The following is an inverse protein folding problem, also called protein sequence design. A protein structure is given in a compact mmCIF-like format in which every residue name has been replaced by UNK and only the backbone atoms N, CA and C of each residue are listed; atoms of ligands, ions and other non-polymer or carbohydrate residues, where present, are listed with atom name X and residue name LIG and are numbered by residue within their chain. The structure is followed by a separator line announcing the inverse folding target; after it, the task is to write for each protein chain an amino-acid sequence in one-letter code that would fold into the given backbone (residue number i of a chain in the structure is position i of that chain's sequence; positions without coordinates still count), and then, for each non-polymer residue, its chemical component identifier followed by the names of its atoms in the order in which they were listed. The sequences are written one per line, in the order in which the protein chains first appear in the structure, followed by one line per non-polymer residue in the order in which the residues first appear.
data_IF_308881699177
#
_entry.id   IF_308881699177
#
_cell.length_a   1.000
_cell.length_b   1.000
_cell.length_c   1.000
_cell.angle_alpha   90.00
_cell.angle_beta   90.00
_cell.angle_gamma   90.00
#
_symmetry.space_group_name_H-M   'P 1'
#
loop_
_entity.id
_entity.type
_entity.pdbx_description
1 polymer ?
#
# COMPACT_ATOMS: atom_id res chain seq x y z
N UNK A 1 9.60 -1.12 15.90
CA UNK A 1 8.72 0.45 16.49
C UNK A 1 9.75 0.80 17.76
N UNK A 2 10.15 0.22 18.46
CA UNK A 2 10.42 0.94 20.32
C UNK A 2 11.56 1.98 19.52
N UNK A 3 12.67 1.53 18.90
CA UNK A 3 14.18 2.08 19.05
C UNK A 3 13.88 3.38 17.79
N UNK A 4 12.57 3.39 16.77
CA UNK A 4 12.63 4.45 16.08
C UNK A 4 11.72 5.29 16.80
N UNK A 5 11.01 5.16 17.29
CA UNK A 5 10.08 6.15 18.14
C UNK A 5 10.41 6.51 19.40
N UNK A 6 11.66 5.90 19.89
CA UNK A 6 12.80 6.33 21.61
C UNK A 6 13.34 8.00 20.51
N UNK A 7 14.01 7.20 19.68
CA UNK A 7 15.07 8.20 18.63
C UNK A 7 14.15 9.27 17.82
N UNK A 8 12.21 9.45 17.78
CA UNK A 8 12.28 10.59 17.32
C UNK A 8 11.64 11.04 18.30
N UNK A 9 11.20 10.86 19.58
CA UNK A 9 10.94 11.20 20.79
C UNK A 9 12.21 12.11 21.46
N UNK A 10 13.09 11.61 21.36
CA UNK A 10 14.35 12.23 21.85
C UNK A 10 14.79 13.13 20.83
N UNK A 11 13.97 13.61 19.47
CA UNK A 11 14.28 14.75 18.24
C UNK A 11 13.73 15.57 18.63
N UNK A 12 12.55 15.29 19.30
CA UNK A 12 11.06 16.15 18.94
C UNK A 12 10.34 15.83 18.22
N UNK A 13 10.53 15.12 17.04
CA UNK A 13 10.07 14.83 15.81
C UNK A 13 8.35 14.16 15.97
N UNK A 14 7.42 15.25 15.99
CA UNK A 14 6.20 14.93 16.74
C UNK A 14 5.38 14.48 15.17
N UNK A 15 5.65 14.75 13.95
CA UNK A 15 5.27 14.24 13.07
C UNK A 15 5.76 12.93 12.84
N UNK A 16 6.96 11.99 13.48
CA UNK A 16 7.00 10.80 13.38
C UNK A 16 6.51 10.05 14.60
N UNK A 17 5.56 10.72 15.32
CA UNK A 17 5.16 9.85 16.89
C UNK A 17 3.94 9.76 15.93
N UNK A 18 3.16 11.25 15.38
CA UNK A 18 2.35 10.89 14.57
C UNK A 18 1.97 9.57 13.77
N UNK A 19 2.97 9.19 12.62
CA UNK A 19 3.04 8.50 11.92
C UNK A 19 3.26 7.08 12.95
N UNK A 20 3.94 6.88 13.79
CA UNK A 20 4.25 5.52 14.72
C UNK A 20 2.38 5.39 15.35
N UNK A 21 1.39 6.41 15.73
CA UNK A 21 0.25 5.88 16.26
C UNK A 21 -0.38 5.48 15.48
N UNK A 22 -0.29 6.18 13.92
CA UNK A 22 -1.23 5.58 13.15
C UNK A 22 -0.64 4.63 12.10
N UNK A 23 0.53 3.94 12.02
CA UNK A 23 1.04 2.53 12.22
C UNK A 23 0.62 1.18 12.78
N UNK A 24 0.37 1.79 14.30
CA UNK A 24 -0.12 1.02 15.58
C UNK A 24 -1.46 0.73 15.30
N UNK A 25 -2.51 1.75 14.50
CA UNK A 25 -4.09 1.71 14.71
C UNK A 25 -4.13 0.91 13.21
N UNK A 26 -3.14 0.61 12.21
CA UNK A 26 -3.40 -0.33 11.13
C UNK A 26 -3.42 -1.61 11.51
N UNK A 27 -1.86 -1.67 11.85
CA UNK A 27 -1.50 -3.30 12.51
C UNK A 27 -2.78 -3.68 13.72
N UNK A 28 -3.26 -2.91 14.18
CA UNK A 28 -4.41 -3.13 15.15
C UNK A 28 -5.85 -3.74 14.22
N UNK A 29 -6.10 -2.58 13.20
CA UNK A 29 -7.09 -3.22 12.28
C UNK A 29 -6.74 -4.49 11.47
N UNK A 30 -5.60 -4.49 10.96
CA UNK A 30 -5.39 -5.48 10.15
C UNK A 30 -5.33 -6.94 11.51
N UNK A 31 -4.55 -6.65 12.42
CA UNK A 31 -4.97 -7.86 13.32
C UNK A 31 -6.66 -8.69 13.14
N UNK A 32 -7.15 -7.32 13.57
CA UNK A 32 -8.55 -7.91 13.55
C UNK A 32 -9.70 -8.38 12.48
N UNK A 33 -8.67 -7.87 11.24
CA UNK A 33 -9.04 -8.31 9.64
C UNK A 33 -8.35 -10.17 9.90
N UNK A 34 -7.53 -9.94 10.07
CA UNK A 34 -6.95 -11.35 9.60
C UNK A 34 -7.48 -12.46 11.18
N UNK A 35 -7.74 -12.44 11.59
CA UNK A 35 -8.64 -13.34 12.60
C UNK A 35 -9.62 -13.75 11.72
N UNK A 36 -10.64 -12.83 10.35
CA UNK A 36 -11.88 -13.42 9.92
C UNK A 36 -11.37 -13.75 8.75
N UNK A 37 -10.35 -13.04 8.16
CA UNK A 37 -9.98 -13.02 6.62
C UNK A 37 -8.89 -13.89 6.20
N UNK A 38 -8.26 -14.28 7.27
CA UNK A 38 -7.31 -15.37 6.98
C UNK A 38 -6.28 -15.06 6.18
N UNK A 39 -5.56 -13.45 5.83
CA UNK A 39 -4.58 -13.39 4.99
C UNK A 39 -3.78 -14.04 4.69
N UNK A 40 -3.06 -14.14 3.41
CA UNK A 40 -1.72 -15.14 2.79
C UNK A 40 -0.78 -14.53 3.33
N UNK A 41 0.44 -15.44 3.51
CA UNK A 41 1.99 -14.96 3.78
C UNK A 41 2.21 -14.12 2.81
N UNK A 42 1.76 -14.05 1.58
CA UNK A 42 2.20 -12.60 0.44
C UNK A 42 1.66 -11.54 0.74
N UNK A 43 -0.03 -11.23 1.32
CA UNK A 43 -0.01 -10.59 1.94
C UNK A 43 0.35 -9.56 3.04
N UNK A 44 0.65 -10.89 4.06
CA UNK A 44 1.21 -10.11 5.26
C UNK A 44 2.74 -9.65 5.23
N UNK A 45 3.45 -10.51 4.07
CA UNK A 45 4.61 -9.55 3.69
C UNK A 45 5.15 -8.61 3.25
N UNK A 46 3.87 -8.27 2.18
CA UNK A 46 3.89 -7.15 1.49
C UNK A 46 4.26 -5.59 2.69
N UNK A 47 2.92 -6.23 3.27
CA UNK A 47 2.49 -5.10 4.31
C UNK A 47 3.58 -4.90 5.32
N UNK A 48 4.12 -5.97 5.77
CA UNK A 48 5.02 -5.81 6.85
C UNK A 48 6.42 -5.13 6.38
N UNK A 49 6.94 -5.23 5.01
CA UNK A 49 7.58 -4.65 4.57
C UNK A 49 7.46 -3.65 4.16
N UNK A 50 6.44 -2.90 3.88
CA UNK A 50 5.78 -1.52 3.55
C UNK A 50 6.19 -0.83 4.61
N UNK A 51 5.42 -1.67 5.98
CA UNK A 51 5.34 -0.88 7.23
C UNK A 51 6.76 -0.39 7.56
N UNK A 52 8.01 -1.49 7.67
CA UNK A 52 9.53 -1.44 7.98
C UNK A 52 9.75 -0.43 7.05
N UNK A 53 9.57 -0.17 5.43
CA UNK A 53 10.19 0.74 4.98
C UNK A 53 10.06 2.42 4.99
N UNK A 54 8.63 2.00 5.22
CA UNK A 54 7.61 3.38 5.64
C UNK A 54 8.21 3.96 7.55
N UNK A 55 8.98 3.16 8.05
CA UNK A 55 9.49 3.85 9.39
C UNK A 55 10.63 4.14 8.84
N UNK A 56 11.63 3.59 8.31
CA UNK A 56 13.34 4.32 7.41
C UNK A 56 12.80 5.40 7.03
N UNK A 57 12.18 5.52 6.31
CA UNK A 57 11.83 6.67 5.20
C UNK A 57 11.67 7.77 6.01
N UNK A 58 11.22 7.74 7.40
CA UNK A 58 10.81 9.21 8.14
C UNK A 58 12.08 9.19 9.41
N UNK A 59 13.07 8.61 9.40
CA UNK A 59 13.97 8.36 10.62
C UNK A 59 15.44 8.36 10.01
N UNK A 60 15.68 7.77 8.77
CA UNK A 60 17.36 8.04 8.36
C UNK A 60 17.57 8.90 7.71
N UNK A 61 18.56 9.51 8.85
CA UNK A 61 19.12 10.95 7.72
C UNK A 61 19.68 10.75 6.50
N UNK A 62 19.69 11.95 5.56
CA UNK A 62 20.35 11.68 4.29
C UNK A 62 20.96 12.69 3.69
N UNK A 63 21.95 12.87 3.45
CA UNK A 63 22.56 13.97 2.79
C UNK A 63 21.76 15.22 1.87
N UNK A 64 22.02 16.18 2.72
CA UNK A 64 21.08 17.34 2.10
C UNK A 64 21.14 17.77 0.71
N UNK A 65 22.10 17.20 -0.31
CA UNK A 65 22.38 17.78 -1.82
C UNK A 65 21.67 15.84 -2.54
N UNK A 66 21.02 15.44 -1.55
CA UNK A 66 19.81 14.29 -2.26
C UNK A 66 18.74 14.94 -2.17
N UNK A 67 18.63 15.88 -1.07
CA UNK A 67 16.86 16.44 -0.75
C UNK A 67 17.06 17.75 -1.81
N UNK A 68 16.55 17.67 -3.17
CA UNK A 68 15.75 19.36 -3.80
C UNK A 68 14.62 19.51 -3.02
N UNK A 69 14.62 21.19 -2.86
CA UNK A 69 13.73 21.68 -2.61
C UNK A 69 13.38 21.69 -0.92
N UNK A 70 12.56 22.17 -0.80
CA UNK A 70 12.27 22.01 0.98
C UNK A 70 11.83 20.77 0.84
N UNK A 71 12.16 20.75 2.57
CA UNK A 71 11.87 19.25 3.23
C UNK A 71 13.05 18.60 4.23
N UNK A 72 12.73 18.06 4.87
CA UNK A 72 14.13 17.24 6.25
C UNK A 72 14.94 16.13 5.44
N UNK A 73 16.25 16.38 5.80
CA UNK A 73 16.71 15.69 5.49
C UNK A 73 16.90 14.30 5.58
N UNK A 74 15.45 13.25 5.30
CA UNK A 74 15.64 11.94 5.81
C UNK A 74 15.17 11.60 4.50
N UNK A 75 14.99 10.27 4.61
CA UNK A 75 15.20 9.13 3.37
C UNK A 75 14.12 9.11 3.14
N UNK A 76 12.68 9.70 3.59
CA UNK A 76 11.58 10.27 2.34
C UNK A 76 11.73 10.89 1.34
N UNK A 77 12.42 11.94 1.79
CA UNK A 77 12.88 13.66 0.72
C UNK A 77 13.79 12.88 -0.29
N UNK A 78 14.56 11.91 -0.50
CA UNK A 78 15.62 11.63 -1.04
C UNK A 78 15.61 11.08 -2.45
N UNK A 79 15.82 12.09 -3.16
CA UNK A 79 15.86 11.80 -4.56
C UNK A 79 17.26 11.19 -5.69
N UNK A 80 17.62 10.31 -5.73
CA UNK A 80 18.84 10.24 -6.64
C UNK A 80 19.24 11.08 -7.72
N UNK A 81 18.47 11.09 -8.37
CA UNK A 81 18.38 12.30 -9.62
C UNK A 81 16.92 13.18 -9.71
N UNK A 82 17.53 13.82 -10.05
CA UNK A 82 16.28 15.45 -10.08
C UNK A 82 14.75 14.33 -11.67
N UNK A 83 14.95 13.70 -12.38
CA UNK A 83 14.09 12.88 -13.57
C UNK A 83 13.59 11.51 -12.29
N UNK A 84 13.96 10.72 -11.36
CA UNK A 84 13.62 10.09 -10.64
C UNK A 84 12.63 10.26 -9.62
N UNK A 85 11.42 9.66 -9.28
CA UNK A 85 10.71 9.16 -7.96
C UNK A 85 11.71 9.62 -6.59
N UNK A 86 11.20 10.46 -5.97
CA UNK A 86 11.47 10.46 -4.39
C UNK A 86 11.33 9.36 -4.12
N UNK A 87 12.00 8.38 -2.96
CA UNK A 87 11.81 6.81 -2.07
C UNK A 87 10.50 7.54 -1.65
N UNK A 88 9.99 8.36 -1.02
CA UNK A 88 8.41 8.11 -0.55
C UNK A 88 7.63 8.06 -1.76
N UNK A 89 7.39 8.30 -3.28
CA UNK A 89 6.60 8.37 -3.80
C UNK A 89 6.66 6.22 -4.25
N UNK A 90 7.78 5.64 -4.20
CA UNK A 90 8.15 4.71 -4.33
C UNK A 90 7.81 3.73 -3.46
N UNK A 91 7.40 4.10 -1.92
CA UNK A 91 7.07 3.47 -0.62
C UNK A 91 5.30 3.37 -1.25
N UNK A 92 4.84 4.96 -1.20
CA UNK A 92 3.43 4.92 -1.77
C UNK A 92 3.51 4.04 -2.99
N UNK A 93 3.51 3.65 -3.74
CA UNK A 93 3.16 2.64 -4.76
C UNK A 93 3.26 1.60 -4.48
N UNK A 94 4.73 1.31 -3.78
CA UNK A 94 4.89 -0.46 -3.05
C UNK A 94 3.71 -0.59 -1.86
N UNK A 95 3.09 0.16 -1.09
CA UNK A 95 1.98 0.10 -0.04
C UNK A 95 0.85 -0.24 -0.40
N UNK A 96 0.00 0.91 -1.29
CA UNK A 96 -1.14 0.48 -2.14
C UNK A 96 -0.72 -0.65 -3.65
N UNK A 97 0.19 -0.86 -3.62
CA UNK A 97 -0.08 -2.31 -3.90
C UNK A 97 -0.11 -3.52 -2.74
N UNK A 98 0.29 -3.64 -1.84
CA UNK A 98 0.29 -4.60 -0.54
C UNK A 98 -1.41 -4.45 -0.08
N UNK A 99 -2.07 -2.76 -0.21
CA UNK A 99 -3.10 -2.74 0.54
C UNK A 99 -4.15 -3.03 -0.62
N UNK A 100 -3.79 -2.78 -1.83
CA UNK A 100 -4.97 -3.30 -2.82
C UNK A 100 -4.91 -4.98 -2.77
N UNK A 101 -3.84 -5.73 -2.64
CA UNK A 101 -3.82 -7.15 -2.24
C UNK A 101 -4.55 -7.62 -1.09
N UNK A 102 -4.70 -6.98 0.16
CA UNK A 102 -5.17 -7.08 1.55
C UNK A 102 -6.86 -6.79 0.83
N UNK A 103 -7.30 -5.70 0.47
CA UNK A 103 -8.85 -5.91 -0.08
C UNK A 103 -9.10 -6.72 -0.85
N UNK A 104 -8.27 -7.39 -1.97
CA UNK A 104 -8.69 -8.31 -2.73
C UNK A 104 -9.25 -9.60 -1.65
N UNK A 105 -8.22 -9.75 -0.81
CA UNK A 105 -8.19 -10.53 0.10
C UNK A 105 -9.73 -10.80 0.83
N UNK A 106 -10.09 -9.72 1.19
CA UNK A 106 -10.89 -9.06 2.23
C UNK A 106 -12.72 -9.58 1.57
N UNK A 107 -12.28 -8.68 0.27
CA UNK A 107 -13.72 -8.74 -0.95
C UNK A 107 -13.63 -10.36 -0.77
N UNK A 108 -12.72 -10.89 -1.35
CA UNK A 108 -13.10 -12.71 -1.18
C UNK A 108 -13.94 -13.85 -0.14
N UNK A 109 -13.03 -13.22 1.17
CA UNK A 109 -13.29 -13.78 2.39
C UNK A 109 -14.78 -13.16 2.86
N UNK A 110 -15.19 -12.16 2.91
CA UNK A 110 -15.95 -11.36 3.36
C UNK A 110 -17.54 -11.51 2.87
N UNK A 111 -16.87 -11.27 1.61
CA UNK A 111 -18.43 -11.39 0.13
C UNK A 111 -18.59 -12.66 -0.26
N UNK A 112 -18.44 -13.23 -0.17
CA UNK A 112 -18.13 -14.65 -0.77
C UNK A 112 -17.77 -14.43 -2.78
N UNK A 113 -16.70 -13.12 -2.88
CA UNK A 113 -16.52 -13.01 -4.24
C UNK A 113 -16.00 -14.12 -4.88
N UNK A 114 -16.63 -14.14 -6.00
CA UNK A 114 -16.49 -15.11 -7.19
C UNK A 114 -15.21 -14.77 -7.76
N UNK A 115 -13.86 -15.36 -8.43
CA UNK A 115 -12.29 -14.59 -8.75
C UNK A 115 -13.01 -14.16 -10.32
N UNK A 116 -12.44 -13.21 -10.39
CA UNK A 116 -12.67 -12.69 -12.05
C UNK A 116 -12.26 -10.86 -12.25
N UNK A 117 -12.51 -10.58 -13.60
CA UNK A 117 -11.56 -9.46 -13.65
C UNK A 117 -12.41 -7.99 -12.58
N UNK A 118 -13.55 -8.26 -12.36
CA UNK A 118 -14.66 -7.59 -11.48
C UNK A 118 -14.17 -7.36 -10.30
N UNK A 119 -13.34 -8.46 -9.49
CA UNK A 119 -12.69 -8.29 -7.84
C UNK A 119 -11.39 -7.45 -8.26
N UNK A 120 -10.68 -8.26 -9.09
CA UNK A 120 -9.31 -7.39 -9.03
C UNK A 120 -9.72 -5.69 -9.58
N UNK A 121 -10.51 -5.58 -10.26
CA UNK A 121 -10.96 -3.78 -10.47
C UNK A 121 -12.06 -3.35 -8.96
N UNK A 122 -12.45 -4.09 -8.52
CA UNK A 122 -12.93 -3.62 -7.08
C UNK A 122 -11.97 -3.59 -6.17
N UNK A 123 -10.66 -4.37 -5.82
CA UNK A 123 -9.68 -4.58 -5.53
C UNK A 123 -8.90 -3.00 -5.91
N UNK A 124 -8.58 -2.85 -6.71
CA UNK A 124 -8.06 -1.61 -7.62
C UNK A 124 -8.29 -0.89 -6.94
N UNK A 125 -10.16 -0.50 -7.43
CA UNK A 125 -10.63 0.57 -6.80
C UNK A 125 -10.83 0.78 -5.43
N UNK A 126 -10.76 0.05 -4.13
CA UNK A 126 -10.60 0.41 -2.69
C UNK A 126 -9.27 0.46 -2.26
N UNK A 127 -8.22 0.37 -3.17
CA UNK A 127 -6.53 0.55 -2.94
C UNK A 127 -6.67 2.05 -3.26
N UNK A 128 -7.44 2.39 -4.36
CA UNK A 128 -6.92 3.83 -4.89
C UNK A 128 -7.85 4.78 -3.62
N UNK A 129 -8.86 4.33 -3.16
CA UNK A 129 -10.07 5.09 -2.30
C UNK A 129 -8.86 5.24 -0.92
N UNK A 130 -8.49 3.94 -0.67
CA UNK A 130 -7.22 3.99 0.75
C UNK A 130 -5.74 4.80 0.40
N UNK A 131 -5.64 5.10 -0.50
CA UNK A 131 -4.69 5.92 -1.38
C UNK A 131 -4.90 7.58 -0.93
N UNK A 132 -6.19 8.13 -1.51
CA UNK A 132 -6.25 9.54 -1.84
C UNK A 132 -6.93 9.16 -0.34
N UNK A 133 -7.21 8.51 0.86
CA UNK A 133 -7.80 8.89 2.55
C UNK A 133 -6.60 9.48 2.99
N UNK A 134 -5.33 8.23 2.32
CA UNK A 134 -3.75 8.61 2.98
C UNK A 134 -3.66 9.55 2.70
N UNK A 135 -3.87 10.58 1.68
CA UNK A 135 -3.27 11.39 1.30
C UNK A 135 -4.19 13.08 1.99
N UNK A 136 -5.83 12.60 1.72
CA UNK A 136 -6.74 13.44 2.83
C UNK A 136 -5.64 13.52 4.29
N UNK A 137 -5.28 12.42 5.18
CA UNK A 137 -5.17 13.05 6.53
C UNK A 137 -3.90 13.52 6.38
N UNK A 138 -2.89 13.26 5.65
CA UNK A 138 -1.39 14.14 5.43
C UNK A 138 -1.56 15.31 5.18
N UNK A 139 -2.62 15.68 4.17
CA UNK A 139 -3.10 17.15 4.30
C UNK A 139 -3.62 17.92 5.53
N UNK A 140 -4.34 16.82 6.24
CA UNK A 140 -5.38 17.43 7.82
C UNK A 140 -4.17 17.37 8.60
N UNK A 141 -3.07 16.48 8.83
CA UNK A 141 -1.75 16.93 9.41
C UNK A 141 -1.17 17.86 9.15
N UNK A 142 -0.78 18.32 8.16
CA UNK A 142 -0.12 19.26 7.42
C UNK A 142 -0.56 20.90 7.97
N UNK A 143 -1.75 20.73 8.16
CA UNK A 143 -2.83 21.98 8.34
C UNK A 143 -2.51 21.83 10.90
N UNK A 144 -2.36 20.86 10.88
CA UNK A 144 -2.31 21.17 12.66
C UNK A 144 -1.25 20.68 13.05
N UNK A 145 0.31 20.42 12.28
CA UNK A 145 1.37 20.42 13.04
C UNK A 145 2.26 20.88 11.67
N UNK A 146 3.38 21.37 11.78
CA UNK A 146 4.57 21.60 10.92
C UNK A 146 4.95 19.67 10.63
N UNK A 147 4.69 19.90 9.42
CA UNK A 147 5.40 18.82 9.17
C UNK A 147 5.89 18.68 7.78
N UNK A 148 6.83 17.45 7.17
CA UNK A 148 7.70 17.52 6.61
C UNK A 148 7.17 17.00 5.07
N UNK A 149 5.96 16.43 5.08
CA UNK A 149 5.23 16.20 4.45
C UNK A 149 4.61 16.90 3.40
N UNK A 150 5.46 17.04 1.90
CA UNK A 150 4.89 17.77 1.28
C UNK A 150 3.76 18.81 0.99
N UNK A 151 3.66 20.08 0.16
CA UNK A 151 3.07 20.66 -0.56
C UNK A 151 2.35 19.90 -1.55
N UNK A 152 1.23 21.11 -2.12
CA UNK A 152 0.12 20.33 -3.04
C UNK A 152 0.68 19.33 -4.33
N UNK A 153 2.48 19.42 -5.01
CA UNK A 153 2.97 18.91 -5.85
C UNK A 153 3.24 17.59 -5.40
N UNK A 154 3.27 17.47 -4.01
CA UNK A 154 3.86 16.07 -3.14
C UNK A 154 2.74 15.38 -3.55
N UNK A 155 1.71 15.13 -2.64
CA UNK A 155 0.08 15.11 -3.02
C UNK A 155 -0.21 14.52 -3.97
N UNK A 156 -0.29 15.66 -5.12
CA UNK A 156 -0.24 14.79 -6.73
C UNK A 156 0.56 13.54 -7.12
N UNK A 157 2.25 13.89 -6.94
CA UNK A 157 3.11 12.13 -7.38
C UNK A 157 2.44 11.64 -6.42
N UNK A 158 2.19 11.73 -5.00
CA UNK A 158 1.81 10.20 -4.07
C UNK A 158 0.23 9.41 -4.59
N UNK A 159 -0.11 10.76 -4.96
CA UNK A 159 -1.72 9.75 -5.78
C UNK A 159 -1.54 9.37 -7.42
N UNK A 160 -0.29 9.30 -7.82
CA UNK A 160 -0.15 8.99 -8.64
C UNK A 160 1.00 7.80 -8.87
N UNK A 161 2.04 7.94 -7.73
CA UNK A 161 2.34 6.58 -7.23
C UNK A 161 1.61 5.41 -6.35
N UNK A 162 0.44 5.87 -5.86
CA UNK A 162 -0.75 5.04 -5.48
C UNK A 162 -1.26 4.59 -6.28
N UNK A 163 -1.78 5.28 -7.21
CA UNK A 163 -2.64 4.68 -8.55
C UNK A 163 -1.53 3.67 -9.26
N UNK A 164 -0.40 3.82 -9.79
CA UNK A 164 0.58 2.74 -10.40
C UNK A 164 0.52 1.52 -9.19
N UNK A 165 0.60 1.89 -7.80
CA UNK A 165 1.05 0.47 -7.30
C UNK A 165 -0.62 -0.23 -7.28
N UNK A 166 -1.66 0.47 -7.26
CA UNK A 166 -3.32 -0.10 -7.45
C UNK A 166 -3.25 -0.97 -8.10
N UNK A 167 -3.05 -0.51 -9.78
CA UNK A 167 -3.29 -0.96 -10.94
C UNK A 167 -2.24 -2.10 -11.09
N UNK A 168 -1.05 -2.17 -10.36
CA UNK A 168 -0.14 -3.32 -10.94
C UNK A 168 -0.73 -4.41 -9.87
N UNK A 169 -1.41 -4.15 -9.06
CA UNK A 169 -1.46 -4.67 -7.80
C UNK A 169 -3.08 -6.00 -8.28
N UNK A 170 -4.06 -4.82 -9.39
CA UNK A 170 -4.91 -5.61 -10.19
C UNK A 170 -4.65 -6.33 -10.78
N UNK A 171 -3.07 -5.84 -11.73
CA UNK A 171 -3.26 -7.23 -12.86
C UNK A 171 -2.55 -8.05 -12.00
N UNK A 172 -2.29 -8.11 -11.34
CA UNK A 172 -1.06 -9.36 -10.13
C UNK A 172 -2.50 -10.21 -9.66
N UNK A 173 -3.56 -9.37 -9.21
CA UNK A 173 -4.58 -10.38 -8.63
C UNK A 173 -5.08 -11.13 -9.96
N UNK A 174 -5.42 -10.32 -10.99
CA UNK A 174 -6.17 -11.32 -11.80
C UNK A 174 -4.94 -12.34 -12.56
N UNK A 175 -3.91 -12.05 -12.66
CA UNK A 175 -2.57 -13.17 -13.49
C UNK A 175 -2.99 -14.85 -12.22
N UNK A 176 -3.42 -14.28 -10.54
CA UNK A 176 -3.13 -15.31 -9.28
C UNK A 176 -4.65 -16.05 -10.01
N UNK A 177 -5.35 -15.69 -10.33
CA UNK A 177 -7.12 -15.91 -10.46
C UNK A 177 -6.87 -16.70 -11.37
N UNK A 178 -5.69 -16.53 -12.73
CA UNK A 178 -6.24 -17.49 -13.88
C UNK A 178 -4.65 -18.59 -13.63
N UNK A 179 -4.02 -18.96 -12.73
CA UNK A 179 -3.28 -19.84 -12.48
C UNK A 179 -3.80 -21.18 -11.55
N UNK A 180 -5.10 -20.70 -11.22
CA UNK A 180 -5.65 -21.43 -9.65
C UNK A 180 -6.46 -22.15 -10.88
N UNK A 181 -7.03 -22.07 -11.88
CA UNK A 181 -8.25 -22.88 -12.44
C UNK A 181 -7.84 -23.44 -13.84
N UNK A 182 -6.61 -24.63 -13.91
CA UNK A 182 -6.74 -25.15 -15.14
C UNK A 182 -7.91 -26.23 -15.62
N UNK A 183 -8.96 -26.70 -14.68
CA UNK A 183 -9.29 -27.55 -14.51
C UNK A 183 -11.07 -27.54 -14.80
N UNK A 184 -11.20 -26.09 -14.96
CA UNK A 184 -12.73 -26.11 -15.17
C UNK A 184 -13.71 -25.73 -16.61
N UNK A 185 -12.11 -25.51 -17.47
CA UNK A 185 -13.12 -25.25 -18.82
C UNK A 185 -13.47 -26.61 -19.45
N UNK A 186 -12.22 -27.74 -19.10
CA UNK A 186 -12.16 -29.07 -19.97
C UNK A 186 -13.49 -29.79 -18.90
N UNK A 187 -13.78 -29.56 -17.81
CA UNK A 187 -14.98 -30.25 -17.52
C UNK A 187 -16.61 -29.65 -18.12
N UNK A 188 -16.68 -28.81 -18.35
CA UNK A 188 -17.94 -28.30 -18.68
C UNK A 188 -17.84 -28.33 -20.58
N UNK A 189 -17.10 -28.71 -21.25
CA UNK A 189 -16.65 -29.12 -22.74
C UNK A 189 -16.96 -31.03 -22.70
N UNK A 190 -16.97 -31.57 -21.36
CA UNK A 190 -16.91 -32.58 -21.67
C UNK A 190 -18.96 -33.07 -21.40
N UNK A 191 -19.39 -32.01 -21.06
CA UNK A 191 -20.63 -32.35 -20.49
C UNK A 191 -21.74 -31.70 -21.84
N UNK A 192 -20.68 -31.18 -22.63
CA UNK A 192 -21.98 -31.06 -24.30
C UNK A 192 -21.77 -31.91 -24.92
N UNK A 193 -21.26 -32.78 -24.83
CA UNK A 193 -21.49 -33.48 -26.07
C UNK A 193 -22.21 -34.68 -26.48
N UNK A 194 -23.48 -34.41 -27.20
CA UNK A 194 -24.72 -34.93 -27.20
C UNK A 194 -24.31 -36.78 -27.64
N UNK A 195 -23.16 -37.34 -27.59
CA UNK A 195 -22.55 -38.42 -28.46
C UNK A 195 -22.22 -39.65 -27.69
N UNK A 196 -23.40 -40.01 -26.79
CA UNK A 196 -23.42 -41.48 -26.00
C UNK A 196 -25.37 -41.94 -26.04
N UNK A 197 -25.47 -43.24 -26.35
CA UNK A 197 -26.53 -43.97 -26.94
C UNK A 197 -27.61 -44.03 -25.74
#
# INVERSE_FOLDING_TARGET
MSVTSIMAFNQGNTEFLFYSGSLLVIIYILVQLHKRVHFTRSALWLLTVWGFLHMIGGTVPVSPEYVPGEGSAVLYSFRLRPDLPRYDQIIHAFGFFGATVACWEIVKALLGAKRGVALSIIAAIMGMGLGALNEVLEFIATRLTETNVGGYTNTGWDLVSNTIGTVCAGFWCLSREVDTNPNEDDQQNDQTDPKHP
#
